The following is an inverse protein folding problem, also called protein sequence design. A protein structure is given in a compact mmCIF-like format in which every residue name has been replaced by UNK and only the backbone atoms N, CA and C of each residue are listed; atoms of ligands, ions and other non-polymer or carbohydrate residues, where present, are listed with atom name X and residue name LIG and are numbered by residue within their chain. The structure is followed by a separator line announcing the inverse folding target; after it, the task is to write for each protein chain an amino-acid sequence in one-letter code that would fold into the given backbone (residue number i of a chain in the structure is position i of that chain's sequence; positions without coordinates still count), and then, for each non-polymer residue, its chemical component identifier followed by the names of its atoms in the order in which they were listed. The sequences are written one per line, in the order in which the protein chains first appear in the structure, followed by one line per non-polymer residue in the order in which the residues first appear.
data_IF_134501115327
#
_entry.id   IF_134501115327
#
_cell.length_a   1.000
_cell.length_b   1.000
_cell.length_c   1.000
_cell.angle_alpha   90.00
_cell.angle_beta   90.00
_cell.angle_gamma   90.00
#
_symmetry.space_group_name_H-M   'P 1'
#
loop_
_entity.id
_entity.type
_entity.pdbx_description
1 polymer ?
#
# COMPACT_ATOMS: atom_id res chain seq x y z
N UNK A 1 3.18 5.71 9.51
CA UNK A 1 1.63 5.35 10.20
C UNK A 1 1.41 4.21 9.84
N UNK A 2 0.78 3.43 10.90
CA UNK A 2 0.57 2.12 10.87
C UNK A 2 -1.32 2.00 10.19
N UNK A 3 -1.23 0.91 9.33
CA UNK A 3 -2.44 1.28 8.03
C UNK A 3 -4.03 0.53 9.45
N UNK A 4 -4.64 1.16 9.66
CA UNK A 4 -5.98 0.62 10.30
C UNK A 4 -7.18 0.20 9.40
N UNK A 5 -7.28 -0.64 9.98
CA UNK A 5 -8.68 -1.52 8.77
C UNK A 5 -9.64 -1.95 9.77
N UNK A 6 -11.09 -1.53 9.19
CA UNK A 6 -11.95 -2.11 10.35
C UNK A 6 -12.97 -2.94 9.30
N UNK A 7 -12.99 -4.29 10.05
CA UNK A 7 -14.23 -4.75 9.54
C UNK A 7 -15.53 -5.00 10.07
N UNK A 8 -16.27 -4.78 9.23
CA UNK A 8 -18.05 -4.56 9.71
C UNK A 8 -18.79 -5.68 9.05
N UNK A 9 -19.42 -6.21 10.18
CA UNK A 9 -21.16 -6.48 9.96
C UNK A 9 -22.10 -6.68 10.54
N UNK A 10 -23.24 -7.11 10.13
CA UNK A 10 -24.60 -6.67 11.23
C UNK A 10 -24.14 -6.92 12.90
N UNK A 11 -24.32 -8.20 12.60
CA UNK A 11 -24.01 -9.09 14.25
C UNK A 11 -22.49 -8.93 15.16
N UNK A 12 -21.88 -8.59 14.24
CA UNK A 12 -20.18 -9.26 14.48
C UNK A 12 -19.49 -10.05 15.59
N UNK A 13 -20.25 -11.27 14.72
CA UNK A 13 -20.67 -12.36 15.72
C UNK A 13 -19.90 -13.49 15.40
N UNK A 14 -19.63 -13.86 13.89
CA UNK A 14 -18.87 -14.53 13.04
C UNK A 14 -17.76 -13.96 11.75
N UNK A 15 -18.17 -13.75 11.12
CA UNK A 15 -17.53 -12.95 9.81
C UNK A 15 -16.57 -12.18 10.18
N UNK A 16 -16.99 -10.91 10.79
CA UNK A 16 -15.94 -9.96 10.84
C UNK A 16 -15.20 -10.16 12.21
N UNK A 17 -15.40 -11.26 13.58
CA UNK A 17 -14.62 -11.70 14.47
C UNK A 17 -13.45 -12.25 13.68
N UNK A 18 -13.83 -13.21 13.18
CA UNK A 18 -13.00 -14.01 12.10
C UNK A 18 -12.26 -13.50 11.09
N UNK A 19 -12.26 -12.63 10.75
CA UNK A 19 -11.76 -11.49 9.78
C UNK A 19 -10.50 -10.71 10.39
N UNK A 20 -10.90 -10.28 11.64
CA UNK A 20 -9.94 -9.25 12.96
C UNK A 20 -9.27 -10.56 13.05
N UNK A 21 -9.31 -11.78 13.83
CA UNK A 21 -8.07 -13.14 14.10
C UNK A 21 -7.32 -13.17 13.33
N UNK A 22 -7.70 -13.06 11.66
CA UNK A 22 -7.04 -13.56 10.47
C UNK A 22 -5.99 -12.39 9.96
N UNK A 23 -6.86 -11.34 10.14
CA UNK A 23 -5.77 -10.18 9.86
C UNK A 23 -4.79 -9.56 10.36
N UNK A 24 -4.92 -9.82 12.07
CA UNK A 24 -3.85 -9.99 13.31
C UNK A 24 -2.80 -10.74 12.87
N UNK A 25 -3.31 -12.01 12.89
CA UNK A 25 -2.18 -13.01 12.56
C UNK A 25 -1.51 -13.08 10.63
N UNK A 26 -1.96 -12.44 9.64
CA UNK A 26 -1.74 -12.37 8.66
C UNK A 26 -0.42 -11.05 8.25
N UNK A 27 -1.08 -9.71 8.84
CA UNK A 27 -0.43 -8.65 9.08
C UNK A 27 0.72 -8.16 9.76
N UNK A 28 0.31 -9.04 11.66
CA UNK A 28 1.71 -8.57 12.67
C UNK A 28 1.26 -6.90 12.78
N UNK A 29 2.14 -6.71 12.99
CA UNK A 29 2.29 -5.14 13.14
C UNK A 29 2.03 -3.92 12.56
N UNK A 30 2.04 -4.55 11.08
CA UNK A 30 2.16 -3.48 9.95
C UNK A 30 0.49 -3.22 9.64
N UNK A 31 -0.51 -3.78 10.53
CA UNK A 31 -1.86 -3.20 10.34
C UNK A 31 -2.70 -3.52 12.09
N UNK A 32 -3.19 -2.13 12.03
CA UNK A 32 -4.05 -2.30 13.57
C UNK A 32 -5.20 -2.50 12.79
N UNK A 33 -6.10 -3.62 13.24
CA UNK A 33 -7.30 -3.99 13.18
C UNK A 33 -8.54 -3.89 14.08
N UNK A 34 -9.68 -3.93 13.27
CA UNK A 34 -10.27 -3.89 14.31
C UNK A 34 -11.90 -5.10 13.90
N UNK A 35 -12.78 -5.43 14.18
CA UNK A 35 -14.12 -5.56 13.92
C UNK A 35 -15.51 -4.83 14.95
N UNK A 36 -16.68 -4.60 14.06
CA UNK A 36 -17.89 -4.27 14.60
C UNK A 36 -19.15 -4.33 14.35
N UNK A 37 -19.97 -4.19 14.87
CA UNK A 37 -21.38 -4.85 14.16
C UNK A 37 -22.47 -3.21 14.26
N UNK A 38 -23.44 -3.38 13.51
CA UNK A 38 -24.41 -2.31 13.49
C UNK A 38 -25.33 -2.90 14.30
N UNK A 39 -25.53 -4.10 14.75
CA UNK A 39 -26.72 -4.64 15.87
C UNK A 39 -25.99 -5.82 16.49
N UNK A 40 -25.16 -5.58 17.70
CA UNK A 40 -23.70 -6.71 17.88
C UNK A 40 -24.21 -7.84 18.53
N UNK A 41 -24.34 -8.68 18.44
CA UNK A 41 -24.73 -9.67 19.44
C UNK A 41 -23.93 -10.71 20.11
N UNK A 42 -23.80 -11.82 20.15
CA UNK A 42 -22.73 -12.76 21.19
C UNK A 42 -21.84 -13.67 20.02
N UNK A 43 -20.53 -13.57 19.71
CA UNK A 43 -19.46 -14.15 19.51
C UNK A 43 -19.69 -15.49 19.13
N UNK A 44 -20.39 -15.94 17.71
CA UNK A 44 -20.62 -17.59 17.78
C UNK A 44 -19.72 -18.59 17.90
N UNK A 45 -20.09 -19.35 18.49
CA UNK A 45 -19.27 -20.81 19.18
C UNK A 45 -18.29 -21.31 18.01
N UNK A 46 -19.22 -21.14 16.82
CA UNK A 46 -18.68 -22.18 15.36
C UNK A 46 -17.51 -21.47 15.12
N UNK A 47 -17.50 -19.89 14.83
CA UNK A 47 -16.65 -18.76 14.77
C UNK A 47 -15.06 -18.91 15.40
N UNK A 48 -15.17 -19.27 17.17
CA UNK A 48 -14.05 -19.54 17.78
C UNK A 48 -13.55 -20.90 17.71
N UNK A 49 -14.47 -22.01 17.09
CA UNK A 49 -13.96 -23.35 16.84
C UNK A 49 -13.14 -23.26 15.72
N UNK A 50 -13.38 -22.30 14.58
CA UNK A 50 -12.69 -22.63 13.40
C UNK A 50 -11.51 -21.85 13.56
N UNK A 51 -11.58 -20.98 14.69
CA UNK A 51 -10.22 -19.97 14.29
C UNK A 51 -9.16 -20.70 15.06
N UNK A 52 -9.91 -21.58 16.69
CA UNK A 52 -9.04 -22.26 16.86
C UNK A 52 -8.62 -23.51 16.46
N UNK A 53 -8.97 -24.18 15.70
CA UNK A 53 -8.58 -25.57 14.25
C UNK A 53 -7.73 -24.90 13.63
N UNK A 54 -7.73 -23.26 13.47
CA UNK A 54 -6.71 -23.19 12.71
C UNK A 54 -5.42 -22.18 14.05
N UNK A 55 -5.41 -22.67 14.49
CA UNK A 55 -4.54 -22.34 15.77
C UNK A 55 -4.40 -20.54 16.12
N UNK A 56 -4.86 -19.69 15.97
CA UNK A 56 -5.22 -18.67 15.94
C UNK A 56 -5.49 -18.01 17.56
N UNK A 57 -5.43 -17.07 17.91
CA UNK A 57 -5.18 -16.50 19.54
C UNK A 57 -7.28 -15.99 19.21
N UNK A 58 -7.94 -16.19 20.22
CA UNK A 58 -9.28 -15.60 20.13
C UNK A 58 -9.59 -14.95 22.12
N UNK A 59 -8.53 -14.96 22.77
CA UNK A 59 -8.67 -14.55 23.80
C UNK A 59 -9.04 -12.72 23.89
N UNK A 60 -8.82 -12.19 23.05
CA UNK A 60 -9.04 -11.11 22.77
C UNK A 60 -10.36 -10.53 22.10
N UNK A 61 -11.18 -11.50 21.40
CA UNK A 61 -12.04 -11.57 20.35
C UNK A 61 -13.25 -11.19 20.99
N UNK A 62 -14.41 -9.71 21.00
CA UNK A 62 -15.38 -9.50 21.65
C UNK A 62 -16.04 -9.03 20.73
N UNK A 63 -17.46 -9.05 20.64
CA UNK A 63 -18.90 -8.38 20.09
C UNK A 63 -18.43 -7.04 20.24
N UNK A 64 -18.40 -6.23 19.50
CA UNK A 64 -18.55 -4.56 19.60
C UNK A 64 -19.15 -3.95 18.65
N UNK A 65 -20.35 -2.75 19.39
CA UNK A 65 -21.24 -1.79 18.70
C UNK A 65 -20.41 -1.08 17.56
N UNK A 66 -20.72 -0.42 16.83
CA UNK A 66 -20.06 0.05 15.26
C UNK A 66 -20.03 1.65 16.02
N UNK A 67 -20.99 1.84 16.75
CA UNK A 67 -21.43 2.85 17.18
C UNK A 67 -20.48 3.88 18.63
N UNK A 68 -19.80 2.50 18.83
CA UNK A 68 -18.62 3.13 19.99
C UNK A 68 -17.42 3.43 19.26
N UNK A 69 -17.50 2.61 17.94
CA UNK A 69 -15.86 3.43 17.61
C UNK A 69 -16.15 4.42 16.74
N UNK A 70 -14.95 5.69 16.76
CA UNK A 70 -14.52 6.47 15.48
C UNK A 70 -13.79 5.73 14.36
N UNK A 71 -15.15 5.91 13.97
CA UNK A 71 -14.85 5.23 12.52
C UNK A 71 -13.63 5.83 11.48
N UNK A 72 -14.48 7.47 11.66
CA UNK A 72 -13.05 8.37 11.13
C UNK A 72 -11.24 7.98 11.17
N UNK A 73 -11.44 6.96 12.14
CA UNK A 73 -9.54 6.58 12.44
C UNK A 73 -9.15 5.55 11.63
N UNK A 74 -9.76 4.85 11.13
CA UNK A 74 -10.09 3.89 10.19
C UNK A 74 -9.37 4.33 8.98
N UNK A 75 -8.16 3.88 8.15
CA UNK A 75 -7.70 3.90 6.41
C UNK A 75 -8.91 2.94 5.78
N UNK A 76 -9.39 1.95 6.46
CA UNK A 76 -10.10 1.42 5.86
C UNK A 76 -11.49 0.95 6.44
N UNK A 77 -12.16 0.64 5.56
CA UNK A 77 -13.52 0.18 6.05
C UNK A 77 -13.82 -1.28 5.15
N UNK A 78 -13.85 -2.40 6.22
CA UNK A 78 -14.76 -3.67 5.00
C UNK A 78 -15.76 -4.28 5.71
N UNK A 79 -16.93 -4.32 4.53
CA UNK A 79 -18.25 -4.79 4.97
C UNK A 79 -17.95 -5.95 4.38
N UNK A 80 -18.82 -6.99 5.06
CA UNK A 80 -18.61 -8.60 4.96
C UNK A 80 -20.22 -8.88 4.64
N UNK A 81 -21.16 -7.59 4.98
CA UNK A 81 -22.51 -8.65 4.55
C UNK A 81 -22.98 -7.37 3.35
N UNK A 82 -24.21 -7.90 2.68
CA UNK A 82 -25.05 -7.09 1.80
C UNK A 82 -25.81 -6.32 2.33
N UNK A 83 -26.40 -6.33 3.37
CA UNK A 83 -27.24 -5.15 4.52
C UNK A 83 -26.40 -3.94 4.81
N UNK A 84 -25.24 -4.57 5.28
CA UNK A 84 -23.86 -3.01 5.68
C UNK A 84 -23.35 -2.83 4.25
N UNK A 85 -23.47 -3.08 3.06
CA UNK A 85 -23.14 -2.81 1.77
C UNK A 85 -24.26 -1.35 1.53
N UNK A 86 -25.70 -1.82 2.20
CA UNK A 86 -26.57 -0.27 1.47
C UNK A 86 -26.77 0.79 2.62
N UNK A 87 -26.37 0.37 4.16
CA UNK A 87 -26.63 1.24 5.24
C UNK A 87 -25.54 2.10 5.73
N UNK A 88 -24.45 1.36 5.47
CA UNK A 88 -23.26 2.34 5.98
C UNK A 88 -22.37 2.66 4.84
N UNK A 89 -22.82 2.67 3.47
CA UNK A 89 -21.56 2.88 2.20
C UNK A 89 -22.38 4.82 2.01
N UNK A 90 -23.06 4.96 2.51
CA UNK A 90 -23.58 6.31 3.00
C UNK A 90 -23.33 7.04 4.44
N UNK A 91 -22.38 6.67 5.04
CA UNK A 91 -21.69 6.90 6.31
C UNK A 91 -20.31 7.04 6.30
N UNK A 92 -19.65 6.33 5.30
CA UNK A 92 -18.71 6.29 5.01
C UNK A 92 -17.46 7.08 3.58
N UNK A 93 -17.90 8.62 3.71
CA UNK A 93 -17.60 9.17 2.29
C UNK A 93 -16.21 9.00 2.30
N UNK A 94 -15.43 9.28 3.56
CA UNK A 94 -13.96 9.95 3.44
C UNK A 94 -13.06 8.66 3.38
N UNK A 95 -13.08 6.99 4.60
CA UNK A 95 -12.32 5.86 4.43
C UNK A 95 -12.54 5.03 2.63
N UNK A 96 -11.75 4.42 3.02
CA UNK A 96 -11.45 3.59 1.56
C UNK A 96 -12.51 2.54 2.21
N UNK A 97 -13.69 2.25 1.10
CA UNK A 97 -14.68 1.32 1.83
C UNK A 97 -14.90 0.51 0.51
N UNK A 98 -14.57 -0.74 1.30
CA UNK A 98 -14.53 -1.64 0.74
C UNK A 98 -15.93 -3.29 0.71
N UNK A 99 -16.80 -3.70 -0.03
CA UNK A 99 -17.24 -4.47 0.36
C UNK A 99 -17.05 -5.89 -0.49
N UNK A 100 -16.82 -6.86 0.86
CA UNK A 100 -16.73 -8.27 0.45
C UNK A 100 -18.13 -9.02 0.75
N UNK A 101 -18.49 -9.74 0.25
CA UNK A 101 -20.05 -10.67 0.17
C UNK A 101 -19.08 -12.55 0.71
N UNK A 102 -19.98 -12.67 1.63
CA UNK A 102 -19.57 -13.85 2.25
C UNK A 102 -21.37 -14.38 2.67
N UNK A 103 -21.82 -15.72 2.17
CA UNK A 103 -22.66 -16.44 2.73
C UNK A 103 -22.81 -16.25 4.74
N UNK A 104 -23.45 -15.87 5.17
CA UNK A 104 -23.65 -15.99 6.58
C UNK A 104 -23.60 -17.43 7.20
N UNK A 105 -22.20 -17.63 7.81
CA UNK A 105 -22.20 -19.60 8.62
C UNK A 105 -23.13 -19.74 9.74
N UNK A 106 -23.87 -18.48 9.95
CA UNK A 106 -24.65 -19.22 11.07
C UNK A 106 -25.90 -19.78 10.70
N UNK A 107 -26.36 -19.27 9.48
CA UNK A 107 -27.86 -19.38 8.98
C UNK A 107 -27.27 -20.57 8.06
N UNK A 108 -26.34 -21.33 7.80
CA UNK A 108 -26.25 -22.37 7.16
C UNK A 108 -26.46 -23.70 8.01
N UNK A 109 -27.23 -24.72 7.32
CA UNK A 109 -27.01 -26.20 8.04
C UNK A 109 -25.72 -27.10 7.78
N UNK A 110 -24.66 -26.65 7.17
CA UNK A 110 -23.41 -27.27 6.64
C UNK A 110 -22.80 -27.25 7.90
N UNK A 111 -22.06 -28.65 8.40
CA UNK A 111 -21.20 -28.23 9.49
C UNK A 111 -19.98 -27.71 9.48
N UNK A 112 -19.74 -27.55 7.77
CA UNK A 112 -18.28 -27.11 7.60
C UNK A 112 -18.91 -25.58 7.22
N UNK A 113 -19.64 -25.18 7.41
CA UNK A 113 -19.90 -23.61 7.08
C UNK A 113 -18.92 -22.43 7.46
N UNK A 114 -18.50 -22.83 8.83
CA UNK A 114 -17.75 -21.69 9.30
C UNK A 114 -16.39 -21.91 8.88
N UNK A 115 -15.91 -23.14 8.63
CA UNK A 115 -14.15 -23.41 8.15
C UNK A 115 -14.07 -22.85 6.46
N UNK A 116 -15.11 -23.11 6.07
CA UNK A 116 -15.46 -22.31 4.54
C UNK A 116 -15.40 -21.30 4.42
N UNK A 117 -16.39 -20.38 5.22
CA UNK A 117 -16.04 -18.76 5.05
C UNK A 117 -14.71 -18.20 5.69
N UNK A 118 -14.06 -18.83 6.51
CA UNK A 118 -12.66 -19.18 7.36
C UNK A 118 -11.93 -19.03 6.17
N UNK A 119 -11.52 -20.13 5.85
CA UNK A 119 -10.69 -20.07 4.50
C UNK A 119 -10.77 -19.37 3.51
N UNK A 120 -12.57 -19.22 2.41
CA UNK A 120 -12.62 -17.89 2.11
C UNK A 120 -12.24 -16.05 2.34
N UNK A 121 -12.47 -16.11 3.30
CA UNK A 121 -12.09 -14.57 4.14
C UNK A 121 -9.99 -15.19 4.35
N UNK A 122 -9.29 -16.14 4.22
CA UNK A 122 -8.22 -16.18 4.39
C UNK A 122 -7.52 -15.73 3.12
N UNK A 123 -8.09 -15.74 2.61
CA UNK A 123 -7.54 -15.77 0.28
C UNK A 123 -7.79 -14.79 0.53
N UNK A 124 -9.01 -14.05 0.81
CA UNK A 124 -9.27 -12.40 0.53
C UNK A 124 -8.02 -11.72 1.26
N UNK A 125 -8.48 -12.01 2.16
CA UNK A 125 -7.36 -11.12 3.52
C UNK A 125 -5.95 -11.08 2.81
N UNK A 126 -5.63 -12.36 2.39
CA UNK A 126 -3.47 -12.47 1.65
C UNK A 126 -4.15 -11.26 0.50
N UNK A 127 -4.94 -11.67 -0.35
CA UNK A 127 -4.97 -10.79 -1.75
C UNK A 127 -4.87 -9.58 -0.96
N UNK A 128 -5.41 -8.80 -0.27
CA UNK A 128 -5.62 -7.47 0.50
C UNK A 128 -4.16 -7.00 0.74
N UNK A 129 -3.62 -7.72 1.90
CA UNK A 129 -2.72 -7.71 2.38
C UNK A 129 -1.47 -7.19 1.28
N UNK A 130 -1.05 -7.89 0.49
CA UNK A 130 -0.52 -8.52 -1.08
C UNK A 130 -0.69 -6.43 -1.37
N UNK A 131 -1.46 -6.40 -1.55
CA UNK A 131 -2.26 -4.89 -2.07
C UNK A 131 -1.31 -3.71 -1.12
N UNK A 132 -1.65 -3.75 0.12
CA UNK A 132 -1.82 -3.22 0.88
C UNK A 132 -0.07 -2.85 1.16
N UNK A 133 0.69 -3.81 1.12
CA UNK A 133 2.02 -3.66 1.53
C UNK A 133 2.39 -3.88 -0.18
N UNK A 134 2.02 -4.12 -1.70
CA UNK A 134 2.42 -3.03 -2.33
C UNK A 134 2.59 -1.39 -2.74
N UNK A 135 1.35 -1.48 -1.75
CA UNK A 135 1.19 0.30 -2.03
C UNK A 135 2.27 0.66 -1.06
N UNK A 136 2.37 0.12 0.44
CA UNK A 136 3.45 0.29 1.01
C UNK A 136 5.01 0.62 1.17
N UNK A 137 5.28 -0.60 -0.04
CA UNK A 137 6.32 -1.42 -0.67
C UNK A 137 6.79 -0.05 -1.96
N UNK A 138 5.63 0.69 -1.95
CA UNK A 138 5.78 1.68 -2.62
C UNK A 138 6.14 3.03 -2.13
N UNK A 139 6.97 3.35 -1.41
CA UNK A 139 7.18 4.40 -0.49
C UNK A 139 6.63 5.85 -1.02
N UNK A 140 5.63 6.18 -0.36
CA UNK A 140 4.89 7.56 -0.52
C UNK A 140 5.36 8.25 -1.90
N UNK A 141 4.42 8.34 -3.20
CA UNK A 141 3.92 9.10 -3.69
C UNK A 141 3.06 10.19 -3.33
N UNK A 142 4.14 10.78 -2.57
CA UNK A 142 3.78 12.46 -1.75
C UNK A 142 2.25 12.54 -0.90
N UNK A 143 2.76 13.01 -0.04
CA UNK A 143 1.60 13.51 0.71
C UNK A 143 1.16 15.58 0.45
N UNK A 144 1.47 15.94 -0.17
CA UNK A 144 1.42 16.70 -1.30
C UNK A 144 2.42 17.44 -2.09
N UNK A 145 1.49 18.14 -2.91
CA UNK A 145 2.48 18.93 -3.82
C UNK A 145 4.08 19.73 -3.73
N UNK A 146 3.44 20.33 -2.27
CA UNK A 146 4.55 21.15 -1.76
C UNK A 146 5.70 20.34 -1.69
N UNK A 147 5.64 18.80 -1.37
CA UNK A 147 6.75 18.50 -0.96
C UNK A 147 7.71 17.63 -2.30
N UNK A 148 6.79 17.58 -3.15
CA UNK A 148 7.25 17.33 -4.85
C UNK A 148 8.08 18.60 -5.26
N UNK A 149 7.56 19.84 -5.42
CA UNK A 149 8.36 20.68 -5.63
C UNK A 149 10.01 20.69 -4.66
N UNK A 150 9.93 20.74 -3.39
CA UNK A 150 10.82 20.84 -2.08
C UNK A 150 11.42 19.81 -2.68
N UNK A 151 11.53 18.53 -3.23
CA UNK A 151 12.32 17.65 -3.60
C UNK A 151 12.90 18.28 -5.13
N UNK A 152 12.11 18.48 -6.12
CA UNK A 152 12.46 19.04 -7.14
C UNK A 152 13.42 20.30 -6.89
N UNK A 153 13.49 21.19 -5.89
CA UNK A 153 14.11 22.69 -5.74
C UNK A 153 15.74 22.40 -5.65
N UNK A 154 16.03 21.11 -5.53
CA UNK A 154 17.44 20.78 -5.36
C UNK A 154 18.15 20.96 -6.90
N UNK A 155 19.00 21.88 -6.98
CA UNK A 155 20.08 21.48 -8.40
C UNK A 155 19.67 20.25 -9.29
N UNK A 156 21.04 19.22 -7.87
CA UNK A 156 21.50 17.92 -8.52
C UNK A 156 20.58 17.47 -8.49
N UNK A 157 19.22 17.01 -7.65
CA UNK A 157 17.80 16.20 -7.98
C UNK A 157 17.12 16.41 -9.10
N UNK A 158 17.05 17.72 -9.36
CA UNK A 158 16.73 18.44 -11.02
C UNK A 158 17.12 17.53 -11.78
N UNK A 159 18.77 17.90 -12.43
CA UNK A 159 19.61 17.26 -13.10
C UNK A 159 19.53 15.88 -13.13
N UNK A 160 19.79 14.92 -12.06
CA UNK A 160 19.50 13.94 -12.59
C UNK A 160 18.25 13.50 -13.16
N UNK A 161 17.15 14.04 -12.67
CA UNK A 161 15.90 13.51 -13.05
C UNK A 161 15.88 14.21 -14.80
N UNK A 162 16.20 15.03 -15.17
CA UNK A 162 16.45 15.38 -16.57
C UNK A 162 16.64 14.52 -17.09
N UNK A 163 18.04 14.18 -17.27
CA UNK A 163 18.91 13.07 -17.64
C UNK A 163 18.21 11.52 -17.81
N UNK A 164 18.00 11.08 -16.29
CA UNK A 164 16.75 10.16 -16.73
C UNK A 164 15.01 10.31 -17.52
N UNK A 165 14.89 11.56 -18.14
CA UNK A 165 13.60 12.00 -18.57
C UNK A 165 14.39 11.35 -20.21
N UNK A 166 15.78 11.70 -20.71
CA UNK A 166 16.48 11.73 -21.62
C UNK A 166 16.89 10.02 -22.07
N UNK A 167 17.37 9.40 -21.13
CA UNK A 167 18.36 8.37 -20.71
C UNK A 167 17.24 7.43 -19.85
N UNK A 168 16.49 6.56 -20.16
CA UNK A 168 15.37 6.10 -19.19
C UNK A 168 16.47 5.27 -17.98
N UNK A 169 17.22 4.71 -18.32
CA UNK A 169 18.17 3.95 -17.28
C UNK A 169 19.62 4.05 -17.32
N UNK A 170 20.32 4.55 -16.06
CA UNK A 170 21.19 5.22 -16.02
C UNK A 170 21.76 4.73 -14.47
N UNK A 171 23.32 4.15 -14.84
CA UNK A 171 23.70 3.86 -13.72
C UNK A 171 24.49 5.29 -12.86
N UNK A 172 24.57 4.52 -11.30
CA UNK A 172 25.66 5.79 -10.40
C UNK A 172 26.89 6.60 -10.80
N UNK A 173 27.63 5.49 -11.88
CA UNK A 173 28.89 6.43 -12.53
C UNK A 173 28.43 7.30 -13.48
N UNK A 174 27.45 6.87 -14.26
CA UNK A 174 26.88 7.41 -15.43
C UNK A 174 26.59 9.04 -15.04
N UNK A 175 26.09 8.50 -14.23
CA UNK A 175 24.88 10.18 -12.94
C UNK A 175 26.27 11.25 -12.36
N UNK A 176 27.14 10.12 -11.80
CA UNK A 176 28.67 10.80 -11.25
C UNK A 176 29.47 11.67 -12.45
N UNK A 177 29.24 11.36 -13.88
CA UNK A 177 30.28 11.44 -14.81
C UNK A 177 29.37 12.56 -15.37
N UNK A 178 27.75 12.97 -15.82
CA UNK A 178 26.81 14.17 -15.99
C UNK A 178 26.93 14.44 -15.32
N UNK A 179 27.08 14.85 -14.39
CA UNK A 179 26.41 15.74 -12.97
C UNK A 179 27.75 16.79 -12.47
N UNK A 180 29.54 16.28 -12.74
CA UNK A 180 30.47 16.03 -12.15
C UNK A 180 30.08 15.94 -10.36
N UNK A 181 29.75 15.62 -10.39
CA UNK A 181 29.55 15.61 -8.50
C UNK A 181 30.03 14.32 -8.22
N UNK A 182 30.98 14.13 -6.90
CA UNK A 182 31.22 12.80 -5.86
C UNK A 182 29.86 11.96 -6.33
N UNK A 183 30.94 10.67 -6.03
CA UNK A 183 29.40 9.65 -5.73
C UNK A 183 29.30 9.31 -4.52
N UNK A 184 29.55 9.71 -3.52
CA UNK A 184 28.78 9.77 -1.77
C UNK A 184 27.60 11.02 -2.11
N UNK A 185 27.50 12.12 -2.75
CA UNK A 185 26.46 13.27 -2.93
C UNK A 185 25.75 12.75 -3.89
N UNK A 186 26.10 12.10 -5.12
CA UNK A 186 25.01 11.45 -5.74
C UNK A 186 24.44 10.52 -5.96
N UNK A 187 25.05 9.25 -4.41
CA UNK A 187 24.36 8.31 -4.12
C UNK A 187 23.13 8.54 -2.68
N UNK A 188 23.44 9.91 -2.08
CA UNK A 188 22.64 10.44 -1.07
C UNK A 188 21.55 11.04 -1.38
N UNK A 189 21.45 12.02 -3.08
CA UNK A 189 20.91 12.40 -3.63
C UNK A 189 19.28 11.26 -4.38
N UNK A 190 20.19 10.12 -4.98
CA UNK A 190 19.60 9.19 -5.20
C UNK A 190 18.26 8.19 -4.33
N UNK A 191 19.64 8.19 -3.46
CA UNK A 191 18.60 7.42 -1.80
C UNK A 191 17.12 8.28 -1.73
N UNK A 192 17.65 9.37 -1.38
CA UNK A 192 16.31 10.26 -1.25
C UNK A 192 15.34 10.20 -2.41
N UNK A 193 15.82 10.23 -3.66
CA UNK A 193 14.63 10.23 -4.96
C UNK A 193 13.70 9.20 -4.74
N UNK A 194 14.25 8.25 -4.51
CA UNK A 194 13.50 6.70 -4.24
C UNK A 194 13.05 6.64 -2.89
N UNK A 195 13.33 7.13 -1.71
CA UNK A 195 12.66 7.61 -0.70
C UNK A 195 11.00 8.05 -0.92
N UNK A 196 11.40 9.44 -1.87
CA UNK A 196 10.29 10.19 -2.42
C UNK A 196 9.43 9.23 -3.67
N UNK A 197 10.23 7.70 -4.20
CA UNK A 197 9.12 7.23 -4.95
C UNK A 197 9.40 7.53 -6.41
N UNK A 198 10.46 8.99 -6.76
CA UNK A 198 10.13 9.57 -7.90
C UNK A 198 11.26 8.16 -9.03
N UNK A 199 12.54 7.82 -8.06
CA UNK A 199 13.26 6.68 -8.86
C UNK A 199 13.03 5.26 -8.21
N UNK A 200 13.29 4.38 -9.27
CA UNK A 200 13.27 2.79 -9.19
C UNK A 200 14.67 2.46 -9.18
N UNK A 201 15.25 1.62 -8.50
CA UNK A 201 16.27 1.21 -8.55
C UNK A 201 16.67 -0.39 -8.91
N UNK A 202 17.71 -0.90 -9.78
CA UNK A 202 17.77 -2.15 -10.35
C UNK A 202 19.45 -2.41 -10.17
N UNK A 203 19.43 -3.70 -9.48
CA UNK A 203 21.15 -4.34 -9.04
C UNK A 203 21.34 -5.22 -10.21
N UNK A 204 22.44 -4.86 -11.18
CA UNK A 204 22.95 -5.37 -12.24
C UNK A 204 24.11 -6.14 -11.57
N UNK A 205 24.81 -7.18 -11.32
CA UNK A 205 25.85 -7.37 -10.87
C UNK A 205 26.62 -6.85 -9.89
N UNK A 206 27.50 -5.56 -10.29
CA UNK A 206 28.30 -4.80 -9.35
C UNK A 206 27.61 -3.54 -9.62
N UNK A 207 26.72 -3.09 -10.32
CA UNK A 207 26.47 -1.49 -10.49
C UNK A 207 24.59 -1.27 -10.00
N UNK A 208 24.40 -0.18 -9.97
CA UNK A 208 22.90 0.29 -9.40
C UNK A 208 22.16 1.23 -10.43
N UNK A 209 21.71 0.59 -11.05
CA UNK A 209 20.64 1.37 -12.49
C UNK A 209 19.77 2.07 -11.55
N UNK A 210 19.15 2.86 -12.17
CA UNK A 210 18.76 4.11 -11.80
C UNK A 210 17.21 3.97 -12.76
N UNK A 211 16.06 4.49 -12.52
CA UNK A 211 15.05 4.88 -13.72
C UNK A 211 14.01 5.89 -13.09
N UNK A 212 13.42 6.63 -13.97
CA UNK A 212 11.85 7.23 -13.01
C UNK A 212 10.69 6.22 -12.87
N UNK A 213 10.14 5.90 -11.45
CA UNK A 213 9.14 5.61 -11.66
C UNK A 213 7.73 5.30 -12.22
N UNK A 214 7.51 4.20 -12.81
CA UNK A 214 6.44 4.11 -13.88
C UNK A 214 5.27 4.44 -12.98
N UNK A 215 4.72 4.00 -12.10
CA UNK A 215 3.66 4.56 -11.16
C UNK A 215 3.48 5.43 -10.78
N UNK A 216 4.47 6.68 -11.01
CA UNK A 216 4.37 7.57 -10.57
C UNK A 216 3.11 9.22 -11.36
N UNK A 217 2.52 9.44 -9.99
CA UNK A 217 0.88 10.40 -10.62
C UNK A 217 1.08 11.00 -11.99
N UNK A 218 0.74 11.16 -13.00
CA UNK A 218 1.06 11.79 -14.49
C UNK A 218 1.00 12.67 -14.22
N UNK A 219 0.31 14.07 -13.47
CA UNK A 219 0.43 15.37 -13.11
C UNK A 219 2.13 15.29 -13.06
N UNK A 220 3.37 14.85 -12.02
CA UNK A 220 4.44 14.97 -11.29
C UNK A 220 5.21 14.55 -12.87
N UNK A 221 4.99 12.87 -13.69
CA UNK A 221 5.62 12.71 -14.79
C UNK A 221 5.38 14.14 -15.68
N UNK A 222 4.21 14.77 -15.99
CA UNK A 222 4.33 15.59 -16.64
C UNK A 222 5.13 17.07 -16.56
N UNK A 223 5.22 17.41 -15.23
CA UNK A 223 6.11 18.14 -15.08
C UNK A 223 7.45 18.33 -14.93
N UNK A 224 8.24 17.08 -14.43
CA UNK A 224 9.38 16.74 -14.86
C UNK A 224 9.75 16.43 -16.51
N UNK A 225 8.41 16.23 -16.90
CA UNK A 225 8.67 16.02 -19.06
C UNK A 225 8.92 17.69 -19.28
N UNK A 226 7.88 18.49 -18.65
CA UNK A 226 7.89 19.52 -19.38
C UNK A 226 8.94 20.13 -19.14
N UNK A 227 9.64 20.25 -17.87
CA UNK A 227 10.82 21.04 -17.63
C UNK A 227 11.60 20.59 -18.44
N UNK A 228 12.10 18.70 -18.51
CA UNK A 228 13.22 18.48 -19.46
C UNK A 228 12.68 19.17 -21.00
N UNK A 229 11.61 18.80 -21.84
CA UNK A 229 11.56 19.14 -23.32
C UNK A 229 11.88 21.12 -23.22
N UNK A 230 11.55 21.70 -22.34
CA UNK A 230 11.85 23.06 -22.38
C UNK A 230 13.49 24.00 -21.79
N UNK A 231 14.32 22.51 -21.24
CA UNK A 231 15.40 22.97 -20.94
C UNK A 231 16.64 21.66 -21.31
N UNK A 232 16.83 21.89 -22.97
CA UNK A 232 17.68 20.66 -23.21
C UNK A 232 18.88 20.98 -22.65
N UNK A 233 19.65 22.03 -22.47
CA UNK A 233 20.96 22.47 -22.06
C UNK A 233 20.98 21.53 -20.63
N UNK A 234 20.28 21.24 -19.81
CA UNK A 234 20.64 20.18 -18.91
C UNK A 234 20.30 18.58 -19.37
N UNK A 235 19.74 18.17 -20.47
CA UNK A 235 20.38 16.86 -20.90
C UNK A 235 21.40 16.92 -22.14
N UNK A 236 21.64 17.93 -22.79
CA UNK A 236 23.35 17.58 -23.70
C UNK A 236 24.26 17.24 -23.00
N UNK A 237 24.42 16.07 -22.86
CA UNK A 237 26.08 15.43 -22.41
C UNK A 237 26.12 14.53 -23.36
N UNK A 238 27.27 14.35 -24.27
CA UNK A 238 27.82 14.02 -24.98
C UNK A 238 27.57 12.54 -25.16
N UNK A 239 27.38 11.79 -26.39
CA UNK A 239 27.31 10.51 -26.87
C UNK A 239 28.66 10.05 -26.29
N UNK A 240 28.79 9.52 -25.11
CA UNK A 240 30.04 8.92 -24.97
C UNK A 240 29.33 7.49 -24.44
N UNK A 241 29.54 6.37 -24.75
CA UNK A 241 29.38 4.98 -24.46
C UNK A 241 29.53 4.92 -23.07
N UNK A 242 28.31 4.22 -22.51
CA UNK A 242 27.97 4.56 -20.93
C UNK A 242 29.83 3.22 -21.14
N UNK A 243 29.97 3.47 -19.71
CA UNK A 243 31.24 3.22 -18.94
C UNK A 243 30.65 1.71 -18.68
N UNK A 244 29.30 1.41 -18.04
CA UNK A 244 29.21 -0.15 -17.74
C UNK A 244 28.45 -0.28 -19.00
N UNK A 245 29.07 -2.01 -19.13
CA UNK A 245 27.72 -2.60 -20.65
C UNK A 245 26.61 -2.55 -20.27
N UNK A 246 25.94 -2.25 -21.60
CA UNK A 246 24.53 -2.17 -21.30
C UNK A 246 24.18 -3.59 -22.17
N UNK A 247 23.59 -4.03 -21.15
CA UNK A 247 22.95 -5.34 -22.01
C UNK A 247 22.18 -5.66 -23.43
#
# INVERSE_FOLDING_TARGET
MVTKVLFVCTANSARSIMAEALMRQFAGDDVEVASAGTEPGIVAAGAIAALQDFHLDTKSLHSKSLDDLNTADYDYVISLCDRARTECQANFTSQNFIAWDFPDPTQSDSPNAFKQTLHELSERIRMFLLILRKRQTQPHLFNSPADFFKVLADPLRLTMLMHLVATPELCVCDLVERTGMSQPKVSRHLAQLREYGLLLDRKEERWVHYRLNPAMPDWMRNVIQVSATHNPQFIETTEKESVCPST
#
